data_IF_770017075053
#
_entry.id   IF_770017075053
#
_cell.length_a   1.000
_cell.length_b   1.000
_cell.length_c   1.000
_cell.angle_alpha   90.00
_cell.angle_beta   90.00
_cell.angle_gamma   90.00
#
_symmetry.space_group_name_H-M   'P 1'
#
loop_
_entity.id
_entity.type
_entity.pdbx_description
1 polymer ?
#
# COMPACT_ATOMS: atom_id res chain seq x y z
N UNK A 1 -9.99 -24.57 -37.70
CA UNK A 1 -9.92 -24.65 -35.66
C UNK A 1 -8.97 -23.74 -35.32
N UNK A 2 -8.77 -22.61 -34.89
CA UNK A 2 -8.08 -22.11 -34.00
C UNK A 2 -7.52 -22.60 -32.95
N UNK A 3 -6.19 -23.15 -32.84
CA UNK A 3 -6.10 -23.79 -31.11
C UNK A 3 -5.68 -22.62 -29.98
N UNK A 4 -6.50 -22.48 -29.42
CA UNK A 4 -6.64 -21.53 -28.56
C UNK A 4 -6.10 -22.51 -27.25
N UNK A 5 -4.63 -21.47 -26.95
CA UNK A 5 -3.98 -21.74 -25.38
C UNK A 5 -4.31 -22.66 -24.71
N UNK A 6 -3.39 -23.67 -23.97
CA UNK A 6 -4.04 -24.40 -22.94
C UNK A 6 -4.73 -23.70 -21.95
N UNK A 7 -5.86 -24.04 -21.60
CA UNK A 7 -6.20 -23.69 -20.06
C UNK A 7 -5.44 -23.96 -19.09
N UNK A 8 -5.50 -23.04 -17.87
CA UNK A 8 -5.03 -23.36 -16.67
C UNK A 8 -5.04 -24.25 -16.12
N UNK A 9 -6.00 -24.75 -15.84
CA UNK A 9 -6.08 -26.17 -15.46
C UNK A 9 -6.26 -27.10 -16.02
N UNK A 10 -5.37 -27.22 -17.01
CA UNK A 10 -5.13 -28.35 -18.36
C UNK A 10 -3.73 -28.37 -18.61
N UNK A 11 -2.83 -27.15 -17.70
CA UNK A 11 -1.41 -27.01 -17.87
C UNK A 11 -1.24 -28.52 -17.11
N UNK A 12 0.55 -28.91 -17.17
CA UNK A 12 1.26 -30.11 -16.47
C UNK A 12 1.73 -29.47 -15.39
N UNK A 13 1.65 -30.38 -14.29
CA UNK A 13 2.08 -30.10 -12.64
C UNK A 13 3.18 -29.29 -13.01
N UNK A 14 4.51 -29.12 -13.30
CA UNK A 14 5.82 -28.34 -12.97
C UNK A 14 5.12 -26.83 -13.47
N UNK A 15 4.48 -26.44 -14.71
CA UNK A 15 4.36 -25.04 -15.14
C UNK A 15 3.14 -24.56 -13.70
N UNK A 16 2.14 -25.38 -13.36
CA UNK A 16 0.99 -25.12 -12.17
C UNK A 16 1.69 -24.75 -11.31
N UNK A 17 3.46 -25.27 -10.42
CA UNK A 17 3.98 -25.31 -9.51
C UNK A 17 4.54 -23.97 -9.57
N UNK A 18 5.39 -23.71 -11.15
CA UNK A 18 5.62 -22.38 -11.42
C UNK A 18 4.81 -21.34 -11.34
N UNK A 19 3.35 -21.45 -11.68
CA UNK A 19 2.65 -19.98 -11.63
C UNK A 19 2.55 -19.75 -10.17
N UNK A 20 1.82 -21.08 -9.35
CA UNK A 20 1.58 -20.51 -8.05
C UNK A 20 2.70 -20.55 -7.27
N UNK A 21 4.08 -20.66 -7.51
CA UNK A 21 4.86 -20.46 -6.21
C UNK A 21 5.16 -18.50 -6.73
N UNK A 22 4.98 -18.57 -8.41
CA UNK A 22 5.15 -17.10 -8.48
C UNK A 22 4.49 -16.17 -7.73
N UNK A 23 2.81 -16.83 -7.69
CA UNK A 23 1.50 -16.00 -7.51
C UNK A 23 1.74 -15.96 -6.16
N UNK A 24 2.05 -16.75 -5.24
CA UNK A 24 1.94 -16.74 -3.67
C UNK A 24 3.17 -16.31 -3.24
N UNK A 25 4.09 -16.05 -3.78
CA UNK A 25 5.39 -14.67 -3.57
C UNK A 25 5.24 -13.41 -3.61
N UNK A 26 4.03 -13.22 -4.86
CA UNK A 26 3.91 -11.55 -5.26
C UNK A 26 2.44 -11.19 -4.35
N UNK A 27 2.06 -12.64 -3.66
CA UNK A 27 0.67 -12.09 -2.44
C UNK A 27 1.50 -11.93 -1.72
N UNK A 28 2.50 -12.90 -1.15
CA UNK A 28 3.10 -12.53 0.34
C UNK A 28 3.62 -11.17 0.32
N UNK A 29 4.45 -10.73 -0.88
CA UNK A 29 5.23 -9.62 -1.45
C UNK A 29 3.76 -8.05 -1.38
N UNK A 30 2.78 -8.14 -1.94
CA UNK A 30 1.91 -7.15 -1.47
C UNK A 30 1.34 -7.39 -0.25
N UNK A 31 0.86 -8.32 0.33
CA UNK A 31 0.92 -7.98 1.93
C UNK A 31 1.53 -7.02 2.78
N UNK A 32 2.98 -7.47 2.25
CA UNK A 32 4.56 -6.85 2.84
C UNK A 32 4.79 -5.60 2.91
N UNK A 33 4.18 -4.88 1.45
CA UNK A 33 3.67 -3.61 1.13
C UNK A 33 2.83 -2.89 1.23
N UNK A 34 1.42 -3.48 1.89
CA UNK A 34 0.25 -2.71 2.83
C UNK A 34 0.94 -2.33 4.21
N UNK A 35 1.31 -3.26 4.65
CA UNK A 35 2.63 -3.06 6.00
C UNK A 35 3.59 -1.67 5.70
N UNK A 36 3.84 -2.19 5.00
CA UNK A 36 4.85 -0.52 4.53
C UNK A 36 4.39 0.75 4.24
N UNK A 37 3.09 0.65 4.19
CA UNK A 37 2.79 2.04 4.12
C UNK A 37 1.78 2.22 5.09
N UNK A 38 1.22 0.73 5.98
CA UNK A 38 1.08 1.49 7.10
C UNK A 38 1.48 1.71 8.03
N UNK A 39 3.15 1.64 8.03
CA UNK A 39 4.43 2.09 8.93
C UNK A 39 4.48 3.00 8.61
N UNK A 40 5.15 3.66 7.23
CA UNK A 40 5.47 4.60 6.54
C UNK A 40 4.87 5.69 6.28
N UNK A 41 3.57 5.52 6.26
CA UNK A 41 2.62 6.89 6.08
C UNK A 41 1.05 7.04 7.50
N UNK A 42 1.03 5.74 7.78
CA UNK A 42 0.13 5.57 8.93
C UNK A 42 0.20 6.07 10.06
N UNK A 43 1.14 7.50 10.51
CA UNK A 43 1.20 7.95 11.46
C UNK A 43 1.68 9.26 11.18
N UNK A 44 1.52 9.66 10.08
CA UNK A 44 1.81 11.42 9.71
C UNK A 44 1.53 12.42 10.58
N UNK A 45 -0.32 11.62 10.44
CA UNK A 45 -1.39 12.63 11.47
C UNK A 45 -1.34 12.40 13.23
N UNK A 46 -0.60 11.36 13.38
CA UNK A 46 -0.48 11.14 14.83
C UNK A 46 -1.24 10.27 15.37
N UNK A 47 -2.17 9.54 14.51
CA UNK A 47 -3.33 8.62 14.46
C UNK A 47 -2.82 7.25 13.76
N UNK A 48 -2.87 5.65 14.41
CA UNK A 48 -2.76 4.92 13.73
C UNK A 48 -3.63 4.28 12.83
N UNK A 49 -3.22 4.42 11.65
CA UNK A 49 -4.60 4.20 10.49
C UNK A 49 -4.32 4.14 9.00
N UNK A 50 -4.41 4.55 8.29
CA UNK A 50 -4.39 4.84 6.99
C UNK A 50 -5.51 6.07 6.96
N UNK A 51 -5.32 7.42 6.85
CA UNK A 51 -5.91 8.36 6.66
C UNK A 51 -5.54 9.42 5.31
N UNK A 52 -6.67 10.01 4.85
CA UNK A 52 -6.00 11.14 3.49
C UNK A 52 -5.62 12.12 3.93
N UNK A 53 -5.20 12.67 4.88
CA UNK A 53 -4.56 13.94 6.12
C UNK A 53 -2.79 13.23 6.13
N UNK A 54 -2.99 11.49 6.42
CA UNK A 54 -1.62 11.13 6.29
C UNK A 54 -0.51 11.55 5.27
N UNK A 55 -1.61 10.98 4.04
CA UNK A 55 -0.97 10.89 2.45
C UNK A 55 -0.49 12.43 2.04
N UNK A 56 -1.77 13.43 2.89
CA UNK A 56 -1.43 14.84 2.57
C UNK A 56 0.30 15.16 3.04
N UNK A 57 0.22 14.69 4.62
CA UNK A 57 1.22 15.02 5.07
C UNK A 57 2.72 14.52 4.57
N UNK A 58 2.50 13.05 4.32
CA UNK A 58 3.88 12.58 3.46
C UNK A 58 4.40 13.47 2.12
N UNK A 59 3.09 13.40 1.27
CA UNK A 59 3.43 14.08 0.21
C UNK A 59 3.50 15.87 -0.28
N UNK A 60 2.37 16.40 0.36
CA UNK A 60 2.44 18.07 0.07
C UNK A 60 3.02 18.40 1.63
N UNK A 61 3.43 18.00 2.79
CA UNK A 61 3.94 18.32 3.93
C UNK A 61 3.04 19.27 4.49
N UNK A 62 3.40 19.62 5.87
CA UNK A 62 2.85 20.49 6.56
C UNK A 62 3.07 21.95 6.52
N UNK A 63 2.25 22.94 5.88
CA UNK A 63 2.62 24.26 5.19
C UNK A 63 2.13 25.38 6.49
N UNK A 64 1.90 24.79 7.19
CA UNK A 64 1.95 25.71 8.71
C UNK A 64 2.95 25.27 9.73
N UNK A 65 3.85 24.42 9.65
CA UNK A 65 4.61 24.22 10.92
C UNK A 65 5.90 23.87 10.02
N UNK A 66 6.33 23.36 10.85
CA UNK A 66 8.27 22.43 10.87
C UNK A 66 8.03 21.05 10.31
N UNK A 67 9.17 20.80 9.70
CA UNK A 67 9.37 19.22 9.55
C UNK A 67 9.48 18.59 10.94
N UNK A 68 10.40 19.22 12.21
CA UNK A 68 10.51 18.94 13.17
C UNK A 68 9.34 18.63 13.98
N UNK A 69 8.44 19.95 13.95
CA UNK A 69 6.87 19.97 14.94
C UNK A 69 6.53 18.75 13.82
N UNK A 70 6.18 18.11 12.33
CA UNK A 70 5.13 17.58 12.18
C UNK A 70 5.15 15.91 12.94
N UNK A 71 6.86 15.91 12.99
CA UNK A 71 7.44 14.11 13.32
C UNK A 71 6.90 14.16 14.94
N UNK A 72 6.73 15.21 15.64
CA UNK A 72 6.96 15.34 17.77
C UNK A 72 5.37 15.32 17.51
N UNK A 73 4.38 15.60 16.39
CA UNK A 73 3.11 15.63 16.74
C UNK A 73 2.24 14.19 15.78
N UNK A 74 3.80 13.36 14.74
CA UNK A 74 3.01 12.47 14.10
C UNK A 74 3.82 10.88 14.87
N UNK A 75 4.78 10.61 14.04
CA UNK A 75 5.14 9.69 14.20
C UNK A 75 6.34 9.55 15.59
N UNK A 76 6.88 10.32 15.81
CA UNK A 76 8.03 10.73 16.89
C UNK A 76 7.15 10.91 18.49
N UNK A 77 5.64 11.23 18.69
CA UNK A 77 4.95 11.49 19.43
C UNK A 77 5.10 10.95 20.18
N UNK A 78 5.45 9.79 20.62
CA UNK A 78 5.90 8.97 21.83
C UNK A 78 7.45 8.98 22.24
N UNK A 79 8.11 9.20 21.86
CA UNK A 79 9.37 9.67 21.77
C UNK A 79 10.13 10.81 22.68
N UNK A 80 8.99 11.44 23.34
CA UNK A 80 9.21 13.05 24.12
C UNK A 80 8.39 13.02 24.99
N UNK A 81 8.58 13.22 26.01
CA UNK A 81 7.26 13.69 26.87
C UNK A 81 6.52 14.64 26.24
N UNK A 82 4.96 14.75 26.86
CA UNK A 82 4.50 16.27 26.39
C UNK A 82 4.81 17.67 26.62
N UNK A 83 5.44 17.75 27.50
CA UNK A 83 5.93 18.98 27.90
C UNK A 83 7.87 18.85 27.10
N UNK A 84 8.56 18.04 26.99
CA UNK A 84 9.61 18.37 26.23
C UNK A 84 9.20 18.42 24.57
N UNK A 85 8.49 17.62 24.50
CA UNK A 85 7.54 18.29 22.92
C UNK A 85 7.57 19.30 22.71
N UNK A 86 6.74 19.75 23.59
CA UNK A 86 5.83 21.40 23.48
C UNK A 86 7.26 22.40 23.76
N UNK A 87 8.34 21.90 24.80
CA UNK A 87 9.43 23.33 24.62
C UNK A 87 9.89 23.32 23.29
N UNK A 88 10.57 21.68 22.71
CA UNK A 88 10.88 21.89 21.45
C UNK A 88 10.05 22.55 20.39
N UNK A 89 9.06 21.94 20.24
CA UNK A 89 7.84 22.77 19.74
C UNK A 89 7.85 24.37 19.14
N UNK A 90 8.07 25.05 20.83
CA UNK A 90 8.05 26.29 21.11
C UNK A 90 8.88 26.97 20.76
N UNK A 91 10.45 26.49 21.24
CA UNK A 91 11.84 26.86 20.07
C UNK A 91 11.83 26.69 19.00
N UNK A 92 11.15 25.58 17.92
CA UNK A 92 10.92 26.01 16.82
C UNK A 92 10.17 27.26 16.54
N UNK A 93 9.09 27.44 16.66
CA UNK A 93 8.18 28.38 16.60
C UNK A 93 8.97 29.90 16.99
N UNK A 94 9.83 29.59 17.46
CA UNK A 94 10.62 30.68 17.86
C UNK A 94 11.60 31.67 17.15
N UNK A 95 12.15 30.44 16.06
CA UNK A 95 13.16 30.82 15.02
C UNK A 95 14.40 29.78 15.26
N UNK A 96 14.22 28.47 16.54
CA UNK A 96 15.38 27.83 16.60
C UNK A 96 16.66 28.06 16.40
N UNK A 97 16.83 29.54 17.21
CA UNK A 97 18.76 29.84 17.09
C UNK A 97 19.32 28.78 18.40
N UNK A 98 20.61 29.40 18.14
CA UNK A 98 21.40 28.16 18.92
C UNK A 98 21.59 28.44 20.62
N UNK A 99 21.40 29.94 20.45
CA UNK A 99 21.36 30.40 22.09
C UNK A 99 20.34 29.86 23.00
N UNK A 100 19.17 29.56 22.24
CA UNK A 100 17.77 29.56 22.87
C UNK A 100 18.06 27.82 23.03
N UNK A 101 18.51 27.56 21.86
CA UNK A 101 18.54 25.55 22.28
C UNK A 101 19.50 25.21 23.10
N UNK A 102 20.51 25.85 23.71
CA UNK A 102 21.19 25.57 24.99
C UNK A 102 20.39 26.47 26.26
N UNK A 103 20.02 27.72 26.21
CA UNK A 103 19.72 27.71 27.60
C UNK A 103 18.59 27.35 27.72
N UNK A 104 17.50 26.98 27.08
CA UNK A 104 16.19 26.66 27.51
C UNK A 104 16.26 24.89 27.51
N UNK A 105 17.33 24.16 27.81
CA UNK A 105 17.34 22.67 27.95
C UNK A 105 17.19 22.35 26.54
N UNK A 106 16.84 22.50 25.98
CA UNK A 106 16.66 21.82 24.43
C UNK A 106 17.57 20.80 23.83
N UNK A 107 19.34 21.10 23.98
CA UNK A 107 20.35 20.48 23.58
C UNK A 107 19.90 19.25 25.36
N UNK A 108 19.77 18.86 26.35
CA UNK A 108 19.63 17.75 26.84
C UNK A 108 19.04 17.42 26.09
N UNK A 109 17.20 17.53 25.98
CA UNK A 109 16.20 16.83 25.47
C UNK A 109 16.38 16.28 24.10
N UNK A 110 17.04 17.03 23.35
CA UNK A 110 17.67 15.98 22.28
C UNK A 110 18.94 15.28 22.17
N UNK A 111 19.37 15.14 23.15
CA UNK A 111 20.78 14.24 23.59
C UNK A 111 20.47 13.35 24.41
N UNK A 112 19.19 13.23 25.14
CA UNK A 112 18.97 12.62 26.39
C UNK A 112 18.19 11.40 25.16
N UNK A 113 17.14 12.30 24.57
CA UNK A 113 16.27 11.57 23.59
C UNK A 113 15.91 11.25 22.02
N UNK A 114 16.68 11.71 21.83
CA UNK A 114 16.57 12.03 19.94
C UNK A 114 18.10 11.26 19.58
N UNK A 115 19.12 11.73 20.12
CA UNK A 115 20.09 11.55 19.41
C UNK A 115 20.63 9.78 19.85
N UNK A 116 19.55 8.89 20.52
CA UNK A 116 19.95 7.46 20.75
C UNK A 116 20.00 6.68 19.17
N UNK A 117 18.83 7.52 18.55
CA UNK A 117 18.47 7.32 17.24
C UNK A 117 19.04 7.42 15.96
N UNK A 118 18.76 9.29 16.33
CA UNK A 118 19.54 9.99 15.31
C UNK A 118 21.43 10.59 15.47
N UNK A 119 22.10 9.50 15.21
CA UNK A 119 23.26 9.86 15.32
C UNK A 119 24.18 9.68 13.91
N UNK A 120 25.24 9.84 13.98
CA UNK A 120 26.23 9.42 12.67
C UNK A 120 26.27 7.69 12.40
N UNK A 121 25.86 6.62 13.30
CA UNK A 121 25.46 5.24 13.06
C UNK A 121 24.11 4.89 12.38
N UNK A 122 23.17 6.31 12.20
CA UNK A 122 22.26 6.09 12.24
C UNK A 122 21.72 5.47 10.47
N UNK A 123 20.62 4.63 10.59
CA UNK A 123 20.17 4.15 9.25
C UNK A 123 20.51 5.29 8.05
N UNK A 124 19.98 5.00 7.06
CA UNK A 124 20.63 5.60 5.62
C UNK A 124 18.91 6.11 5.63
N UNK A 125 19.21 7.91 5.78
CA UNK A 125 17.42 8.56 5.51
C UNK A 125 17.32 9.49 6.71
N UNK A 126 18.16 9.08 8.00
CA UNK A 126 17.84 9.74 9.28
C UNK A 126 18.72 10.52 9.35
N UNK A 127 18.39 12.24 10.22
CA UNK A 127 19.60 13.26 10.05
C UNK A 127 20.68 12.63 11.38
N UNK A 128 21.33 13.09 11.51
CA UNK A 128 22.82 12.95 12.94
C UNK A 128 22.35 14.04 13.38
N UNK A 129 21.66 13.99 14.99
CA UNK A 129 21.49 15.28 15.73
C UNK A 129 22.77 15.22 16.98
N UNK A 130 23.36 14.75 16.54
CA UNK A 130 25.00 15.22 17.06
C UNK A 130 25.50 16.66 16.38
N UNK A 131 24.94 17.09 15.49
CA UNK A 131 24.81 18.15 14.33
C UNK A 131 23.90 19.16 14.37
N UNK A 132 23.88 20.23 14.86
CA UNK A 132 22.86 20.98 15.16
C UNK A 132 22.27 21.97 13.58
N UNK A 133 23.31 21.63 12.63
CA UNK A 133 23.18 22.17 11.42
C UNK A 133 22.15 21.22 10.94
N UNK A 134 22.37 20.00 11.25
CA UNK A 134 20.91 19.31 10.64
C UNK A 134 19.77 19.17 11.17
N UNK A 135 19.71 19.64 12.43
CA UNK A 135 18.66 19.28 13.04
C UNK A 135 17.88 21.30 12.95
N UNK A 136 18.85 22.23 12.52
CA UNK A 136 18.22 23.34 12.52
C UNK A 136 17.83 23.25 10.93
N UNK A 137 18.17 22.21 9.82
CA UNK A 137 17.50 22.59 8.54
C UNK A 137 15.98 21.68 9.09
N UNK A 138 15.83 21.07 9.72
CA UNK A 138 14.09 20.45 9.90
C UNK A 138 13.52 21.10 11.11
N UNK A 139 13.50 22.47 11.45
CA UNK A 139 13.10 23.82 11.95
C UNK A 139 12.34 24.30 10.74
N UNK A 140 12.91 24.41 9.70
CA UNK A 140 12.17 24.76 8.00
C UNK A 140 10.84 23.96 7.81
N UNK A 141 10.02 24.29 7.00
CA UNK A 141 9.04 24.51 6.98
C UNK A 141 8.83 23.19 5.87
N UNK A 142 7.50 22.36 6.52
CA UNK A 142 7.39 20.80 5.90
C UNK A 142 6.45 21.21 4.30
N UNK A 143 7.69 20.51 3.59
CA UNK A 143 7.04 20.74 2.16
C UNK A 143 6.58 19.32 1.68
N UNK A 144 6.78 18.02 2.55
CA UNK A 144 6.43 16.88 2.44
C UNK A 144 7.64 16.38 1.59
N UNK A 145 7.29 15.01 0.95
CA UNK A 145 8.60 14.14 -0.59
C UNK A 145 9.25 15.41 -1.20
N UNK A 146 10.07 15.04 -0.97
CA UNK A 146 11.07 15.97 -1.95
C UNK A 146 11.21 15.55 -3.20
N UNK A 147 11.65 16.55 -3.89
CA UNK A 147 11.89 15.75 -5.81
C UNK A 147 12.74 14.51 -6.01
N UNK A 148 13.70 14.77 -5.22
CA UNK A 148 14.94 13.54 -5.37
C UNK A 148 14.07 12.09 -4.96
N UNK A 149 13.24 12.36 -3.63
CA UNK A 149 12.20 10.82 -3.52
C UNK A 149 11.40 10.47 -4.69
N UNK A 150 10.94 11.16 -4.77
CA UNK A 150 9.85 11.15 -5.70
C UNK A 150 10.36 10.68 -7.27
N UNK A 151 11.12 11.12 -7.70
CA UNK A 151 12.20 10.74 -8.89
C UNK A 151 12.18 9.09 -8.30
N UNK A 152 13.05 9.13 -7.51
CA UNK A 152 13.45 7.54 -7.10
C UNK A 152 12.84 6.78 -6.72
N UNK A 153 11.36 7.16 -6.06
CA UNK A 153 10.70 6.14 -6.19
C UNK A 153 9.66 5.74 -7.22
N UNK A 154 9.29 6.86 -8.04
CA UNK A 154 8.46 6.58 -9.19
C UNK A 154 9.00 6.03 -10.20
N UNK A 155 10.58 5.64 -10.27
CA UNK A 155 11.40 5.41 -11.43
C UNK A 155 11.31 3.53 -10.79
N UNK A 156 11.33 3.28 -9.53
CA UNK A 156 11.65 1.94 -8.65
C UNK A 156 10.17 1.35 -9.08
N UNK A 157 8.90 2.39 -8.71
CA UNK A 157 7.29 1.34 -8.69
C UNK A 157 7.25 1.33 -10.20
N UNK A 158 7.24 2.45 -11.02
CA UNK A 158 7.00 2.16 -12.56
C UNK A 158 7.56 1.06 -12.65
N UNK A 159 8.61 0.68 -12.75
CA UNK A 159 9.24 -0.35 -13.75
C UNK A 159 8.88 -1.82 -13.29
N UNK A 160 9.04 -2.15 -11.41
CA UNK A 160 9.11 -3.23 -11.02
C UNK A 160 7.25 -3.34 -10.83
N UNK A 161 6.29 -2.62 -10.32
CA UNK A 161 5.31 -2.99 -10.92
C UNK A 161 4.55 -3.32 -11.99
N UNK A 162 4.92 -2.97 -13.15
CA UNK A 162 4.58 -3.17 -14.33
C UNK A 162 5.19 -4.23 -14.87
N UNK A 163 6.31 -4.89 -14.13
CA UNK A 163 6.81 -5.91 -14.31
C UNK A 163 6.12 -7.37 -13.13
N UNK A 164 5.74 -6.64 -12.28
CA UNK A 164 4.70 -8.00 -11.23
C UNK A 164 3.36 -8.10 -12.36
N UNK A 165 2.59 -7.36 -12.64
CA UNK A 165 1.63 -6.98 -13.64
C UNK A 165 1.59 -7.71 -14.88
N UNK A 166 2.94 -7.67 -15.63
CA UNK A 166 2.69 -8.45 -16.92
C UNK A 166 2.81 -9.46 -16.31
N UNK A 167 3.86 -10.33 -15.36
CA UNK A 167 3.35 -11.85 -15.41
C UNK A 167 2.39 -12.30 -14.74
N UNK A 168 1.59 -11.51 -14.14
CA UNK A 168 0.26 -11.69 -13.05
C UNK A 168 -0.97 -12.17 -14.18
N UNK A 169 -0.69 -10.95 -15.01
CA UNK A 169 -1.70 -10.42 -16.65
C UNK A 169 -1.58 -11.91 -17.08
N UNK A 170 -0.13 -12.62 -17.59
CA UNK A 170 0.19 -13.39 -18.40
C UNK A 170 -0.34 -14.51 -18.22
N UNK A 171 -0.05 -15.31 -16.59
CA UNK A 171 -0.81 -16.22 -16.37
C UNK A 171 -2.20 -16.19 -16.42
N UNK A 172 -3.07 -15.21 -15.75
CA UNK A 172 -4.11 -14.57 -16.32
C UNK A 172 -5.22 -15.06 -17.71
N UNK A 173 -3.79 -14.55 -18.21
CA UNK A 173 -4.31 -14.85 -19.95
C UNK A 173 -5.37 -16.24 -20.20
N UNK A 174 -4.64 -17.13 -19.64
CA UNK A 174 -4.39 -18.33 -19.49
C UNK A 174 -6.14 -19.17 -19.02
N UNK A 175 -5.84 -17.96 -18.09
CA UNK A 175 -7.91 -18.59 -17.44
C UNK A 175 -8.62 -19.04 -18.65
N UNK A 176 -9.52 -19.90 -18.20
CA UNK A 176 -10.54 -20.51 -19.40
C UNK A 176 -12.36 -19.84 -19.14
N UNK A 177 -11.84 -19.60 -17.54
CA UNK A 177 -13.72 -18.74 -16.77
C UNK A 177 -14.16 -17.84 -17.60
N UNK A 178 -12.67 -16.78 -17.48
CA UNK A 178 -13.28 -15.35 -17.49
C UNK A 178 -13.23 -15.27 -19.16
N UNK A 179 -14.61 -14.04 -19.58
CA UNK A 179 -14.85 -14.05 -21.15
C UNK A 179 -13.34 -12.76 -21.58
N UNK A 180 -13.35 -12.81 -22.83
CA UNK A 180 -11.97 -11.75 -23.23
C UNK A 180 -12.07 -10.66 -22.80
N UNK A 181 -13.39 -10.11 -23.21
CA UNK A 181 -13.59 -8.76 -22.56
C UNK A 181 -13.12 -8.63 -21.04
N UNK A 182 -13.70 -9.52 -20.14
CA UNK A 182 -13.02 -8.93 -18.93
C UNK A 182 -11.69 -9.12 -18.73
N UNK A 183 -10.90 -10.32 -19.48
CA UNK A 183 -9.34 -10.00 -19.74
C UNK A 183 -8.48 -8.83 -19.93
N UNK A 184 -8.86 -8.24 -20.95
CA UNK A 184 -8.94 -7.38 -21.27
C UNK A 184 -8.31 -6.08 -20.44
N UNK A 185 -9.44 -6.05 -19.55
CA UNK A 185 -10.24 -4.94 -18.75
C UNK A 185 -9.06 -5.43 -17.95
N UNK A 186 -9.31 -6.37 -17.07
CA UNK A 186 -8.16 -6.92 -15.79
C UNK A 186 -6.61 -6.48 -16.04
N UNK A 187 -6.32 -7.46 -17.30
CA UNK A 187 -4.77 -7.30 -17.45
C UNK A 187 -4.51 -5.52 -17.70
N UNK A 188 -5.21 -4.89 -18.58
CA UNK A 188 -4.97 -3.15 -19.17
C UNK A 188 -5.06 -2.23 -17.42
N UNK A 189 -6.04 -2.54 -16.81
CA UNK A 189 -6.46 -1.46 -15.70
C UNK A 189 -5.15 -1.31 -14.97
N UNK A 190 -4.40 -2.18 -14.47
CA UNK A 190 -3.14 -1.82 -13.61
C UNK A 190 -2.28 -1.36 -14.18
N UNK A 191 -2.19 -1.11 -15.51
CA UNK A 191 -1.46 -0.18 -16.19
C UNK A 191 -1.61 1.33 -15.52
N UNK A 192 -3.06 1.43 -16.26
CA UNK A 192 -3.42 3.31 -16.21
C UNK A 192 -3.72 3.13 -14.61
N UNK A 193 -4.12 2.49 -13.63
CA UNK A 193 -3.93 3.01 -12.64
C UNK A 193 -2.31 3.13 -11.82
N UNK A 194 -1.45 2.40 -12.62
CA UNK A 194 -0.13 2.98 -11.96
C UNK A 194 0.47 4.01 -12.59
N UNK A 195 0.18 4.50 -13.20
CA UNK A 195 0.24 5.94 -14.05
C UNK A 195 -0.49 6.90 -13.15
N UNK A 196 -1.80 6.58 -13.02
CA UNK A 196 -2.31 7.87 -12.44
C UNK A 196 -1.70 7.51 -10.95
N UNK A 197 -1.38 6.63 -10.15
CA UNK A 197 -1.18 6.69 -8.93
C UNK A 197 0.39 7.47 -8.85
N UNK A 198 1.40 6.99 -9.78
CA UNK A 198 2.68 7.95 -10.10
C UNK A 198 2.10 9.47 -10.01
N UNK A 199 1.51 9.59 -10.97
CA UNK A 199 1.13 10.92 -11.14
C UNK A 199 0.44 12.06 -9.93
N UNK A 200 -0.44 11.33 -9.25
CA UNK A 200 -1.17 11.52 -8.40
C UNK A 200 -0.26 12.06 -6.95
N UNK A 201 1.25 11.39 -6.95
CA UNK A 201 2.00 11.81 -5.84
C UNK A 201 2.26 13.05 -6.06
N UNK A 202 3.09 13.12 -7.32
CA UNK A 202 3.25 14.52 -8.11
C UNK A 202 2.47 15.70 -7.84
N UNK A 203 0.73 15.24 -7.75
CA UNK A 203 -0.12 16.49 -8.23
C UNK A 203 -0.69 16.70 -6.70
N UNK A 204 -0.58 15.61 -5.48
CA UNK A 204 -0.20 16.15 -4.32
C UNK A 204 0.62 16.75 -3.69
N UNK A 205 2.13 16.74 -4.44
CA UNK A 205 3.01 17.74 -3.57
C UNK A 205 2.77 19.21 -4.05
N UNK A 206 1.57 19.57 -4.83
CA UNK A 206 1.63 20.58 -5.32
C UNK A 206 0.04 21.28 -4.79
N UNK A 207 -1.55 20.23 -4.62
CA UNK A 207 -2.47 20.78 -3.97
C UNK A 207 -2.54 19.46 -3.59
N UNK A 208 -3.11 19.50 -2.21
CA UNK A 208 -3.54 18.62 -1.20
C UNK A 208 -4.82 17.63 -1.83
N UNK A 209 -5.49 18.02 -2.32
CA UNK A 209 -6.82 17.43 -2.74
C UNK A 209 -6.44 16.40 -3.81
N UNK A 210 -5.23 15.93 -4.36
CA UNK A 210 -4.71 14.59 -5.01
C UNK A 210 -4.50 13.73 -4.30
N UNK A 211 -4.51 13.45 -2.92
CA UNK A 211 -4.50 12.69 -2.14
C UNK A 211 -5.74 11.62 -2.29
N UNK A 212 -6.52 11.97 -2.78
CA UNK A 212 -7.97 10.71 -2.82
C UNK A 212 -7.65 10.13 -4.18
N UNK A 213 -6.44 10.58 -5.42
CA UNK A 213 -6.23 10.34 -6.94
C UNK A 213 -5.58 8.88 -5.96
N UNK A 214 -4.80 9.21 -5.16
CA UNK A 214 -3.47 8.07 -4.91
C UNK A 214 -4.30 6.65 -4.51
N UNK A 215 -5.42 7.22 -3.15
CA UNK A 215 -6.15 5.79 -2.73
C UNK A 215 -6.56 5.61 -3.62
N UNK A 216 -7.55 6.17 -4.69
CA UNK A 216 -8.49 5.18 -5.53
C UNK A 216 -7.54 4.57 -7.18
N UNK A 217 -6.21 5.09 -6.74
CA UNK A 217 -5.26 4.56 -7.78
C UNK A 217 -4.90 2.83 -7.46
N UNK A 218 -4.51 3.20 -5.84
CA UNK A 218 -3.71 1.89 -5.51
C UNK A 218 -5.26 0.89 -5.43
N UNK A 219 -6.48 1.57 -4.97
CA UNK A 219 -7.66 0.33 -4.84
C UNK A 219 -7.93 -0.03 -5.86
N UNK A 220 -7.79 0.35 -7.34
CA UNK A 220 -7.86 -0.21 -8.44
C UNK A 220 -6.61 -1.25 -8.92
N UNK A 221 -5.62 -0.62 -8.98
CA UNK A 221 -4.62 -1.55 -8.80
C UNK A 221 -4.77 -2.79 -8.06
N UNK A 222 -5.29 -2.79 -6.91
CA UNK A 222 -5.02 -3.69 -5.77
C UNK A 222 -6.28 -4.93 -6.32
N UNK A 223 -7.75 -3.99 -6.58
CA UNK A 223 -9.01 -4.72 -6.90
C UNK A 223 -8.62 -5.93 -8.41
N UNK A 224 -7.87 -5.03 -9.16
CA UNK A 224 -7.26 -6.09 -10.76
C UNK A 224 -6.23 -6.92 -10.35
N UNK A 225 -5.26 -7.05 -9.10
CA UNK A 225 -4.75 -7.71 -8.67
C UNK A 225 -5.42 -9.02 -8.08
N UNK A 226 -6.29 -8.54 -7.04
CA UNK A 226 -7.04 -9.69 -6.21
C UNK A 226 -8.18 -10.52 -7.56
N UNK A 227 -8.63 -10.05 -8.49
CA UNK A 227 -8.96 -10.59 -9.25
C UNK A 227 -8.68 -11.42 -10.35
N UNK A 228 -7.52 -10.97 -11.04
CA UNK A 228 -6.34 -11.98 -11.59
C UNK A 228 -5.53 -13.01 -10.54
N UNK A 229 -5.49 -12.84 -9.32
CA UNK A 229 -4.56 -13.17 -8.66
C UNK A 229 -5.95 -14.80 -8.08
N UNK A 230 -6.68 -14.37 -7.84
CA UNK A 230 -7.95 -15.74 -7.33
C UNK A 230 -8.10 -16.68 -8.51
N UNK A 231 -8.73 -15.92 -9.34
CA UNK A 231 -9.25 -16.90 -10.54
C UNK A 231 -8.17 -17.94 -11.04
N UNK A 232 -6.49 -17.27 -10.90
CA UNK A 232 -5.73 -17.90 -11.45
C UNK A 232 -5.31 -18.78 -10.50
N UNK A 233 -5.00 -18.91 -9.28
CA UNK A 233 -4.83 -20.07 -8.53
C UNK A 233 -6.42 -21.05 -8.69
N UNK A 234 -7.70 -20.35 -8.11
CA UNK A 234 -8.66 -21.80 -8.56
C UNK A 234 -8.61 -22.43 -9.72
N UNK A 235 -8.54 -21.43 -10.20
CA UNK A 235 -8.38 -22.53 -12.13
C UNK A 235 -7.37 -24.07 -12.26
N UNK A 236 -6.20 -23.19 -11.44
CA UNK A 236 -4.90 -24.27 -11.28
C UNK A 236 -5.40 -25.67 -10.50
N UNK A 237 -5.86 -25.04 -9.64
CA UNK A 237 -6.23 -26.37 -8.62
C UNK A 237 -7.81 -26.55 -8.23
N UNK A 238 -8.82 -26.05 -7.89
CA UNK A 238 -10.24 -26.04 -7.76
C UNK A 238 -10.56 -26.36 -8.85
N UNK A 239 -10.30 -26.39 -9.96
CA UNK A 239 -11.32 -26.66 -11.58
C UNK A 239 -10.88 -27.71 -11.87
N UNK A 240 -11.78 -29.30 -12.26
CA UNK A 240 -11.54 -30.44 -12.24
C UNK A 240 -11.29 -30.33 -14.29
N UNK A 241 -10.04 -30.82 -14.14
CA UNK A 241 -10.06 -31.60 -15.44
C UNK A 241 -11.02 -32.42 -16.48
N UNK A 242 -11.17 -31.96 -17.18
CA UNK A 242 -12.34 -32.65 -17.82
C UNK A 242 -11.98 -33.04 -19.16
N UNK A 243 -11.36 -34.19 -18.77
CA UNK A 243 -10.76 -34.91 -20.37
C UNK A 243 -11.76 -34.90 -21.33
N UNK A 244 -12.11 -34.72 -21.99
CA UNK A 244 -13.09 -34.69 -22.79
C UNK A 244 -11.82 -36.04 -24.24
N UNK A 245 -12.04 -37.67 -23.61
CA UNK A 245 -12.07 -38.12 -24.52
C UNK A 245 -12.82 -38.30 -25.81
N UNK A 246 -12.38 -38.24 -26.97
CA UNK A 246 -13.13 -37.58 -27.91
C UNK A 246 -15.04 -37.60 -27.97
N UNK A 247 -15.50 -36.10 -28.03
CA UNK A 247 -16.74 -35.93 -29.48
C UNK A 247 -18.17 -35.66 -28.49
N UNK A 248 -18.54 -34.86 -28.33
CA UNK A 248 -19.95 -34.91 -28.21
C UNK A 248 -20.89 -35.41 -26.81
N UNK A 249 -21.53 -33.81 -26.73
CA UNK A 249 -22.80 -33.97 -25.95
C UNK A 249 -22.73 -33.41 -24.41
N UNK A 250 -21.67 -34.06 -23.84
CA UNK A 250 -21.90 -33.33 -22.19
C UNK A 250 -21.87 -31.95 -22.00
N UNK A 251 -20.76 -31.10 -22.45
CA UNK A 251 -20.47 -29.73 -22.78
C UNK A 251 -21.70 -28.75 -22.46
N UNK A 252 -22.61 -29.55 -23.47
CA UNK A 252 -24.15 -28.64 -23.40
C UNK A 252 -24.93 -28.98 -22.26
N UNK A 253 -25.07 -29.66 -21.42
CA UNK A 253 -25.55 -30.03 -19.93
C UNK A 253 -24.99 -28.88 -19.35
N UNK A 254 -24.13 -28.70 -19.27
CA UNK A 254 -23.45 -27.91 -18.20
C UNK A 254 -23.87 -26.67 -18.26
N UNK A 255 -23.53 -26.24 -19.72
CA UNK A 255 -23.97 -24.77 -20.10
C UNK A 255 -25.36 -24.46 -19.52
N UNK A 256 -26.15 -25.41 -19.83
CA UNK A 256 -27.72 -25.46 -19.36
C UNK A 256 -27.99 -25.25 -17.90
N UNK A 257 -26.91 -25.64 -16.97
CA UNK A 257 -27.06 -26.40 -15.64
C UNK A 257 -26.67 -24.91 -15.42
N UNK A 258 -25.54 -23.97 -15.37
CA UNK A 258 -25.21 -23.27 -15.00
C UNK A 258 -26.14 -21.80 -15.36
N UNK A 259 -26.83 -21.73 -16.98
CA UNK A 259 -27.62 -20.63 -16.81
C UNK A 259 -28.78 -20.93 -16.15
N UNK A 260 -29.28 -21.65 -15.27
CA UNK A 260 -30.55 -22.26 -14.72
C UNK A 260 -29.98 -21.75 -13.45
N UNK A 261 -29.16 -22.20 -12.66
CA UNK A 261 -28.60 -21.49 -11.36
C UNK A 261 -28.25 -20.25 -10.93
N UNK A 262 -27.47 -20.05 -12.48
CA UNK A 262 -27.14 -18.37 -12.41
C UNK A 262 -27.63 -17.54 -13.69
N UNK A 263 -29.06 -17.09 -13.86
CA UNK A 263 -29.80 -16.56 -14.71
C UNK A 263 -29.11 -15.13 -15.10
N UNK A 264 -28.73 -14.29 -16.22
CA UNK A 264 -27.87 -13.36 -16.62
C UNK A 264 -28.96 -11.73 -16.32
N UNK A 265 -29.86 -11.91 -15.45
CA UNK A 265 -30.40 -10.56 -15.33
C UNK A 265 -30.09 -10.70 -13.70
N UNK A 266 -28.56 -10.21 -13.32
CA UNK A 266 -28.28 -9.39 -12.03
C UNK A 266 -27.44 -8.30 -12.47
N UNK A 267 -27.19 -7.54 -13.87
CA UNK A 267 -26.79 -6.39 -13.64
C UNK A 267 -27.21 -4.64 -13.75
N UNK A 268 -27.81 -4.84 -12.41
CA UNK A 268 -28.59 -3.93 -11.71
C UNK A 268 -28.24 -3.38 -10.80
N UNK A 269 -27.30 -4.70 -9.63
CA UNK A 269 -27.15 -4.77 -8.34
C UNK A 269 -25.58 -4.17 -8.09
N UNK A 270 -24.95 -4.24 -8.97
CA UNK A 270 -23.34 -4.69 -8.58
C UNK A 270 -22.81 -3.33 -7.67
N UNK A 271 -23.31 -2.21 -7.77
CA UNK A 271 -23.06 -0.72 -7.04
C UNK A 271 -23.14 -0.77 -6.07
N UNK A 272 -24.06 -1.18 -5.59
CA UNK A 272 -24.86 -1.61 -4.01
C UNK A 272 -24.79 -2.33 -4.01
N UNK A 273 -23.99 -3.50 -3.79
CA UNK A 273 -23.26 -4.94 -3.19
C UNK A 273 -21.46 -4.74 -3.18
N UNK A 274 -21.01 -3.64 -4.22
CA UNK A 274 -19.98 -3.35 -3.91
C UNK A 274 -19.50 -2.61 -3.08
N UNK A 275 -20.84 -1.83 -2.25
CA UNK A 275 -20.89 -0.82 -1.10
C UNK A 275 -20.96 -1.35 -0.01
N UNK A 276 -21.71 -2.69 -0.04
CA UNK A 276 -22.01 -4.04 1.38
C UNK A 276 -20.85 -4.16 1.43
N UNK A 277 -20.51 -5.21 0.05
CA UNK A 277 -18.72 -5.62 0.59
C UNK A 277 -17.52 -5.04 1.16
N UNK A 278 -17.77 -4.04 0.72
CA UNK A 278 -16.76 -2.63 1.04
C UNK A 278 -16.64 -2.22 2.46
N UNK A 279 -18.24 -1.98 2.91
CA UNK A 279 -18.44 -1.57 4.29
C UNK A 279 -18.68 -2.32 5.25
N UNK A 280 -18.31 -3.88 4.93
CA UNK A 280 -18.23 -5.18 5.88
C UNK A 280 -17.20 -5.46 5.72
N UNK A 281 -15.72 -5.22 4.85
CA UNK A 281 -14.66 -5.40 4.63
C UNK A 281 -13.97 -4.59 5.17
N UNK A 282 -14.29 -3.35 5.42
CA UNK A 282 -13.92 -2.59 6.88
C UNK A 282 -14.31 -2.76 7.62
N UNK A 283 -15.65 -2.74 8.37
CA UNK A 283 -15.78 -3.01 9.42
C UNK A 283 -15.18 -4.56 9.97
N UNK A 284 -14.90 -5.36 9.51
CA UNK A 284 -14.49 -6.58 9.85
C UNK A 284 -12.85 -6.42 9.80
N UNK A 285 -12.27 -5.42 8.85
CA UNK A 285 -10.92 -5.01 9.07
C UNK A 285 -10.99 -3.82 10.63
N UNK A 286 -11.95 -3.17 10.85
CA UNK A 286 -11.51 -2.53 12.51
C UNK A 286 -11.69 -2.93 13.74
N UNK A 287 -12.74 -4.19 13.35
CA UNK A 287 -13.36 -5.36 14.51
C UNK A 287 -12.50 -6.29 14.93
N UNK A 288 -11.30 -6.77 14.11
CA UNK A 288 -11.23 -8.07 14.21
C UNK A 288 -9.63 -7.92 13.63
N UNK A 289 -9.07 -7.56 12.71
CA UNK A 289 -7.70 -7.48 12.38
C UNK A 289 -7.08 -6.40 12.71
N UNK A 290 -7.66 -5.22 13.26
CA UNK A 290 -7.41 -3.59 13.63
C UNK A 290 -6.22 -4.30 15.01
N UNK A 291 -7.15 -4.54 16.27
CA UNK A 291 -7.22 -5.00 17.48
C UNK A 291 -6.44 -6.43 17.33
N UNK A 292 -6.08 -6.78 16.70
CA UNK A 292 -5.47 -8.43 17.08
C UNK A 292 -3.80 -7.79 16.76
N UNK A 293 -4.00 -6.62 15.12
CA UNK A 293 -2.36 -6.37 15.14
C UNK A 293 -1.93 -5.04 16.00
N UNK A 294 -2.91 -4.95 16.83
CA UNK A 294 -2.48 -3.42 17.87
C UNK A 294 -2.30 -4.68 19.00
N UNK A 295 -2.79 -5.28 19.12
CA UNK A 295 -2.25 -6.55 20.85
C UNK A 295 -1.19 -7.17 19.99
N UNK A 296 -1.29 -7.39 19.22
CA UNK A 296 0.56 -7.56 18.46
C UNK A 296 1.98 -6.69 18.94
N UNK A 297 1.56 -5.43 18.19
CA UNK A 297 2.23 -4.51 18.44
C UNK A 297 2.52 -4.04 19.81
N UNK A 298 1.37 -3.84 20.61
CA UNK A 298 1.38 -4.00 21.86
C UNK A 298 2.54 -4.84 23.00
N UNK A 299 2.23 -6.25 22.19
CA UNK A 299 3.49 -7.40 22.81
C UNK A 299 4.58 -7.47 21.81
N UNK A 300 4.81 -6.86 21.26
CA UNK A 300 6.48 -6.10 21.01
C UNK A 300 7.36 -5.63 21.26
N UNK A 301 5.98 -4.39 21.60
CA UNK A 301 7.08 -2.94 22.21
C UNK A 301 6.95 -3.36 23.46
N UNK A 302 6.43 -4.58 24.76
CA UNK A 302 7.12 -4.29 25.82
C UNK A 302 8.18 -4.75 26.36
N UNK A 303 9.23 -4.05 27.05
CA UNK A 303 10.40 -3.94 27.35
C UNK A 303 10.30 -5.35 28.14
N UNK A 304 11.66 -6.28 27.32
CA UNK A 304 11.84 -7.52 28.02
C UNK A 304 12.25 -7.14 29.13
N UNK A 305 12.24 -7.44 30.27
CA UNK A 305 12.67 -7.50 31.41
C UNK A 305 13.82 -8.34 31.86
#
# INVERSE_FOLDING_TARGET
MSQKYLPLKDHDTPIKVLFTGYLSAVGIGYFFALLQILFTHGMADGKFGLSVDDIVYSYYGNRSGSVLETQLNGAMKQNASTEQRFKIIQWVRDGAELNTYKADGIEAIVEERCVMCHNAQAPAGMPDFNKFEKLKALTTQDTGATFNSLIRVSHVHLFGISFIFMFVGLIFSFSETTSTKYKCIAVGMPYIFLVTDILSWWLTKINPLFAWLIILAGMGMGISFMFMWAISLSEMWLYKKIYIEAGGVYGQKLRTLYRTIFPPETGKNLLPMLSVVAKKAYEQWQHNVLPLFKNLLNRLNKPTK
#
